data_IF_659884678485
#
_entry.id   IF_659884678485
#
_cell.length_a   1.000
_cell.length_b   1.000
_cell.length_c   1.000
_cell.angle_alpha   90.00
_cell.angle_beta   90.00
_cell.angle_gamma   90.00
#
_symmetry.space_group_name_H-M   'P 1'
#
loop_
_entity.id
_entity.type
_entity.pdbx_description
1 polymer ?
#
# COMPACT_ATOMS: atom_id res chain seq x y z
N UNK A 1 41.35 -22.79 -1.02
CA UNK A 1 40.22 -22.52 -2.80
C UNK A 1 39.24 -21.77 -2.19
N UNK A 2 38.35 -20.99 -2.57
CA UNK A 2 37.44 -19.95 -1.82
C UNK A 2 36.39 -21.20 -2.21
N UNK A 3 35.29 -20.80 -0.96
CA UNK A 3 33.75 -21.36 -0.73
C UNK A 3 32.78 -20.53 -1.53
N UNK A 4 32.11 -20.19 -2.55
CA UNK A 4 31.67 -19.46 -2.74
C UNK A 4 29.91 -20.04 -2.16
N UNK A 5 29.68 -19.29 -1.17
CA UNK A 5 28.51 -19.14 -0.52
C UNK A 5 27.42 -18.02 -1.30
N UNK A 6 26.81 -19.24 -2.45
CA UNK A 6 25.63 -18.86 -2.52
C UNK A 6 24.48 -17.88 -1.29
N UNK A 7 24.54 -17.04 -1.22
CA UNK A 7 23.18 -16.75 -0.64
C UNK A 7 22.04 -16.54 -1.23
N UNK A 8 20.69 -17.07 -1.14
CA UNK A 8 19.81 -17.33 -1.83
C UNK A 8 19.19 -16.43 -1.66
N UNK A 9 18.88 -15.43 -2.70
CA UNK A 9 17.84 -14.07 -2.55
C UNK A 9 16.77 -14.21 -2.29
N UNK A 10 16.12 -13.79 -1.10
CA UNK A 10 14.43 -13.99 -0.60
C UNK A 10 13.64 -13.90 -1.58
N UNK A 11 12.47 -14.73 -1.24
CA UNK A 11 11.27 -15.08 -2.28
C UNK A 11 10.68 -14.01 -2.45
N UNK A 12 11.52 -12.63 -2.32
CA UNK A 12 10.31 -11.27 -2.33
C UNK A 12 10.84 -10.75 -3.69
N UNK A 13 12.64 -10.87 -4.36
CA UNK A 13 13.01 -10.15 -5.36
C UNK A 13 12.88 -10.39 -6.47
N UNK A 14 11.79 -12.02 -6.67
CA UNK A 14 11.87 -12.74 -8.56
C UNK A 14 10.08 -11.36 -8.37
N UNK A 15 9.38 -11.58 -7.58
CA UNK A 15 7.75 -10.82 -7.75
C UNK A 15 8.16 -9.57 -7.62
N UNK A 16 9.10 -8.75 -7.14
CA UNK A 16 9.35 -7.25 -7.23
C UNK A 16 9.82 -7.47 -8.83
N UNK A 17 10.55 -7.59 -9.51
CA UNK A 17 11.43 -7.80 -11.08
C UNK A 17 9.94 -8.16 -11.97
N UNK A 18 9.25 -9.36 -11.43
CA UNK A 18 8.38 -9.54 -12.70
C UNK A 18 6.83 -9.14 -12.57
N UNK A 19 6.84 -8.12 -10.99
CA UNK A 19 5.52 -6.79 -11.39
C UNK A 19 6.10 -5.82 -12.12
N UNK A 20 7.44 -5.36 -11.50
CA UNK A 20 7.60 -4.32 -12.30
C UNK A 20 7.81 -3.99 -13.57
N UNK A 21 8.00 -5.04 -14.49
CA UNK A 21 8.20 -5.38 -15.81
C UNK A 21 6.99 -5.53 -16.23
N UNK A 22 5.80 -6.25 -15.39
CA UNK A 22 4.29 -5.87 -16.20
C UNK A 22 4.17 -4.33 -15.86
N UNK A 23 4.38 -3.67 -14.68
CA UNK A 23 3.96 -2.21 -14.54
C UNK A 23 4.55 -1.75 -15.49
N UNK A 24 6.04 -2.07 -15.92
CA UNK A 24 6.42 -1.47 -17.41
C UNK A 24 5.97 -1.23 -19.05
N UNK A 25 4.95 -2.50 -19.09
CA UNK A 25 3.93 -3.06 -20.28
C UNK A 25 2.53 -2.51 -19.88
N UNK A 26 2.46 -2.11 -18.76
CA UNK A 26 0.47 -1.65 -18.86
C UNK A 26 0.53 -0.31 -19.12
N UNK A 27 -1.02 0.04 -19.93
CA UNK A 27 -1.36 0.87 -20.82
C UNK A 27 -1.26 1.98 -19.59
N UNK A 28 -1.04 3.08 -20.22
CA UNK A 28 -0.78 4.81 -19.72
C UNK A 28 -2.18 4.95 -18.73
N UNK A 29 -3.19 4.61 -19.10
CA UNK A 29 -4.04 4.56 -18.51
C UNK A 29 -4.59 3.57 -16.71
N UNK A 30 -3.41 2.69 -16.89
CA UNK A 30 -3.29 1.62 -15.30
C UNK A 30 -2.53 2.99 -14.35
N UNK A 31 -1.65 3.13 -15.32
CA UNK A 31 -0.30 4.12 -14.37
C UNK A 31 -1.21 5.56 -13.67
N UNK A 32 -1.74 5.86 -14.46
CA UNK A 32 -3.01 7.53 -14.38
C UNK A 32 -3.83 7.21 -13.15
N UNK A 33 -4.27 5.47 -13.68
CA UNK A 33 -5.59 5.10 -12.43
C UNK A 33 -5.00 4.85 -10.82
N UNK A 34 -3.35 4.30 -10.88
CA UNK A 34 -2.70 4.24 -10.03
C UNK A 34 -2.29 5.08 -9.40
N UNK A 35 -1.96 6.18 -9.70
CA UNK A 35 -1.50 7.17 -9.63
C UNK A 35 -2.30 8.06 -8.52
N UNK A 36 -3.40 8.71 -9.01
CA UNK A 36 -5.02 8.80 -8.86
C UNK A 36 -5.14 8.15 -7.29
N UNK A 37 -5.35 6.80 -7.38
CA UNK A 37 -5.49 6.03 -6.38
C UNK A 37 -4.44 6.30 -5.19
N UNK A 38 -3.42 6.05 -5.07
CA UNK A 38 -2.06 6.13 -4.33
C UNK A 38 -1.85 7.82 -3.65
N UNK A 39 -2.12 8.55 -4.50
CA UNK A 39 -1.97 10.42 -4.35
C UNK A 39 -3.29 10.54 -3.27
N UNK A 40 -4.48 10.07 -3.71
CA UNK A 40 -5.85 9.70 -2.58
C UNK A 40 -5.90 9.30 -1.85
N UNK A 41 -5.19 8.13 -1.88
CA UNK A 41 -4.79 7.06 -0.49
C UNK A 41 -3.97 8.39 0.64
N UNK A 42 -2.93 8.55 0.01
CA UNK A 42 -1.91 9.65 0.40
C UNK A 42 -2.20 11.14 1.35
N UNK A 43 -3.45 11.62 0.07
CA UNK A 43 -4.18 12.65 1.42
C UNK A 43 -4.68 12.49 2.35
N UNK A 44 -5.45 11.06 1.93
CA UNK A 44 -6.39 10.66 3.64
C UNK A 44 -5.67 10.61 4.58
N UNK A 45 -4.46 9.46 4.67
CA UNK A 45 -3.46 9.21 5.34
C UNK A 45 -2.43 10.64 5.74
N UNK A 46 -2.30 11.64 5.18
CA UNK A 46 -1.97 12.97 5.32
C UNK A 46 -2.95 13.60 6.59
N UNK A 47 -4.11 14.00 6.22
CA UNK A 47 -5.24 14.20 7.34
C UNK A 47 -5.72 13.65 8.23
N UNK A 48 -5.50 11.72 8.35
CA UNK A 48 -5.47 11.70 9.27
C UNK A 48 -4.45 11.76 10.42
N UNK A 49 -2.93 12.33 9.84
CA UNK A 49 -2.07 12.20 10.74
C UNK A 49 -2.51 13.89 11.35
N UNK A 50 -2.94 14.56 10.78
CA UNK A 50 -3.24 16.29 11.21
C UNK A 50 -4.27 16.45 12.13
N UNK A 51 -5.39 14.97 12.10
CA UNK A 51 -6.61 15.19 12.86
C UNK A 51 -5.89 14.51 14.05
N UNK A 52 -4.85 13.47 14.13
CA UNK A 52 -4.25 12.57 15.02
C UNK A 52 -3.42 13.72 16.13
N UNK A 53 -2.83 14.61 15.30
CA UNK A 53 -2.16 16.03 16.09
C UNK A 53 -2.63 17.03 16.60
N UNK A 54 -3.88 17.11 16.10
CA UNK A 54 -5.09 18.17 16.63
C UNK A 54 -5.55 17.48 17.96
N UNK A 55 -5.99 16.32 17.90
CA UNK A 55 -6.01 15.66 19.41
C UNK A 55 -5.41 15.74 19.92
N UNK A 56 -3.94 15.04 19.83
CA UNK A 56 -3.06 15.05 21.02
C UNK A 56 -2.65 16.32 21.65
N UNK A 57 -2.53 17.47 20.91
CA UNK A 57 -2.43 19.25 21.26
C UNK A 57 -3.64 19.35 22.18
N UNK A 58 -4.75 18.73 22.65
CA UNK A 58 -5.89 19.07 23.08
C UNK A 58 -6.06 18.20 24.41
N UNK A 59 -5.20 16.96 24.23
CA UNK A 59 -5.03 15.70 25.33
C UNK A 59 -4.78 16.55 26.66
N UNK A 60 -5.56 16.89 28.31
CA UNK A 60 -5.37 17.67 29.38
C UNK A 60 -4.02 16.87 29.95
N UNK A 61 -3.64 14.58 29.64
CA UNK A 61 -2.91 14.27 30.71
C UNK A 61 -2.55 12.66 29.79
N UNK A 62 -1.23 11.98 30.33
CA UNK A 62 -0.54 11.31 29.44
C UNK A 62 -1.71 10.00 29.38
N UNK A 63 -2.60 9.36 30.08
CA UNK A 63 -4.04 8.90 29.70
C UNK A 63 -4.61 9.19 28.77
N UNK A 64 -4.92 10.41 28.43
CA UNK A 64 -5.90 10.67 27.33
C UNK A 64 -5.00 11.05 25.66
N UNK A 65 -3.30 11.14 25.99
CA UNK A 65 -2.76 11.03 25.42
C UNK A 65 -2.80 9.01 24.29
N UNK A 66 -1.82 8.46 25.57
CA UNK A 66 -2.29 6.83 25.00
C UNK A 66 -3.76 6.67 24.55
N UNK A 67 -4.45 7.01 24.83
CA UNK A 67 -6.03 6.86 24.06
C UNK A 67 -5.64 7.52 23.00
N UNK A 68 -5.33 8.32 22.71
CA UNK A 68 -5.80 8.83 21.16
C UNK A 68 -4.62 8.18 20.38
N UNK A 69 -3.14 7.43 20.97
CA UNK A 69 -2.58 6.75 20.55
C UNK A 69 -2.80 5.58 19.96
N UNK A 70 -3.72 4.96 20.82
CA UNK A 70 -4.34 3.07 20.74
C UNK A 70 -5.26 3.49 19.60
N UNK A 71 -6.16 4.59 19.28
CA UNK A 71 -6.73 4.80 18.69
C UNK A 71 -6.92 5.25 17.07
N UNK A 72 -5.38 6.23 17.20
CA UNK A 72 -5.17 6.25 15.92
C UNK A 72 -4.48 5.02 15.22
N UNK A 73 -3.91 3.90 16.45
CA UNK A 73 -2.87 2.76 15.21
C UNK A 73 -4.18 2.18 14.87
N UNK A 74 -5.00 1.62 15.56
CA UNK A 74 -6.03 1.18 15.76
C UNK A 74 -7.04 1.43 14.35
N UNK A 75 -7.12 2.84 14.10
CA UNK A 75 -7.73 3.77 12.62
C UNK A 75 -7.01 3.17 11.59
N UNK A 76 -5.38 3.63 11.81
CA UNK A 76 -4.47 3.37 10.82
C UNK A 76 -4.22 1.81 10.29
N UNK A 77 -4.30 0.87 11.02
CA UNK A 77 -4.05 -0.42 10.65
C UNK A 77 -5.29 -1.32 10.07
N UNK A 78 -7.03 -0.40 10.34
CA UNK A 78 -8.18 -0.72 9.55
C UNK A 78 -8.10 0.06 8.39
N UNK A 79 -7.91 0.90 8.26
CA UNK A 79 -7.61 1.91 6.77
C UNK A 79 -6.26 0.97 5.66
N UNK A 80 -4.97 1.07 6.23
CA UNK A 80 -3.97 0.21 5.59
C UNK A 80 -4.26 -1.37 5.06
N UNK A 81 -5.26 -1.89 5.98
CA UNK A 81 -5.60 -3.35 5.76
C UNK A 81 -6.67 -3.04 4.63
N UNK A 82 -7.74 -2.18 4.57
CA UNK A 82 -8.82 -1.76 3.24
C UNK A 82 -8.12 -1.42 2.36
N UNK A 83 -6.82 -0.56 2.50
CA UNK A 83 -6.66 0.29 1.15
C UNK A 83 -5.06 -1.39 0.39
N UNK A 84 -4.88 -1.65 0.92
CA UNK A 84 -4.21 -2.89 0.40
C UNK A 84 -4.82 -3.96 -0.21
N UNK A 85 -6.28 -4.33 0.33
CA UNK A 85 -7.49 -4.87 -0.38
C UNK A 85 -7.66 -4.08 -1.56
N UNK A 86 -7.89 -3.24 -1.03
CA UNK A 86 -8.64 -2.52 -2.86
C UNK A 86 -7.44 -1.86 -4.15
N UNK A 87 -6.31 -1.85 -3.20
CA UNK A 87 -5.31 -1.95 -4.33
C UNK A 87 -4.85 -3.27 -4.91
N UNK A 88 -5.13 -4.51 -4.17
CA UNK A 88 -4.76 -6.10 -4.62
C UNK A 88 -5.71 -6.03 -5.45
N UNK A 89 -7.50 -5.38 -5.34
CA UNK A 89 -8.80 -6.09 -6.33
C UNK A 89 -8.31 -4.76 -7.42
N UNK A 90 -7.71 -4.20 -7.11
CA UNK A 90 -7.51 -2.97 -8.72
C UNK A 90 -6.29 -3.97 -9.39
N UNK A 91 -5.42 -4.49 -8.75
CA UNK A 91 -4.19 -4.82 -9.72
C UNK A 91 -4.49 -6.15 -10.20
N UNK A 92 -5.52 -7.44 -9.67
CA UNK A 92 -5.68 -8.70 -9.87
C UNK A 92 -6.90 -8.02 -11.37
N UNK A 93 -8.06 -6.92 -11.16
CA UNK A 93 -8.60 -6.68 -12.27
C UNK A 93 -7.86 -6.10 -13.70
N UNK A 94 -7.13 -5.85 -13.12
CA UNK A 94 -5.80 -4.86 -14.32
C UNK A 94 -5.23 -6.40 -15.34
N UNK A 95 -4.70 -7.64 -14.23
CA UNK A 95 -3.87 -8.95 -14.46
C UNK A 95 -4.63 -9.98 -14.95
N UNK A 96 -5.98 -10.07 -14.60
CA UNK A 96 -6.78 -10.73 -15.26
C UNK A 96 -6.56 -10.64 -16.77
N UNK A 97 -6.48 -11.03 -17.28
CA UNK A 97 -6.71 -11.26 -18.87
C UNK A 97 -8.18 -12.15 -19.04
N UNK A 98 -8.89 -10.93 -20.08
CA UNK A 98 -10.28 -11.66 -20.13
C UNK A 98 -9.79 -12.83 -21.47
N UNK A 99 -10.47 -14.16 -20.91
CA UNK A 99 -9.89 -15.04 -21.74
C UNK A 99 -11.28 -15.12 -23.12
N UNK A 100 -11.74 -14.51 -23.63
CA UNK A 100 -12.24 -13.66 -24.33
C UNK A 100 -12.37 -12.98 -25.62
N UNK A 101 -11.31 -13.42 -26.53
CA UNK A 101 -11.47 -13.87 -27.95
C UNK A 101 -10.68 -14.32 -28.87
N UNK A 102 -11.12 -15.56 -28.81
CA UNK A 102 -10.84 -16.31 -30.04
C UNK A 102 -12.03 -16.67 -31.20
N UNK A 103 -12.44 -15.82 -31.99
CA UNK A 103 -13.72 -16.68 -32.92
C UNK A 103 -12.89 -16.01 -33.90
#
# INVERSE_FOLDING_TARGET
>A
MTEKKTVAAPPGVGVATDMLKSMSEAPAALYTQFYQQSLGTWARALQSQADFAAKLAACSGPAEVLCCQFDYLRSASSACTEEAGRAFRTFQSAVSPDTGAAR
#
